data_IF_470669383557
#
_entry.id   IF_470669383557
#
_cell.length_a   1.000
_cell.length_b   1.000
_cell.length_c   1.000
_cell.angle_alpha   90.00
_cell.angle_beta   90.00
_cell.angle_gamma   90.00
#
_symmetry.space_group_name_H-M   'P 1'
#
loop_
_entity.id
_entity.type
_entity.pdbx_description
1 polymer ?
#
# COMPACT_ATOMS: atom_id res chain seq x y z
N UNK A 1 9.66 -3.00 -19.12
CA UNK A 1 8.96 -1.56 -18.68
C UNK A 1 7.57 -1.89 -18.57
N UNK A 2 7.38 -1.98 -17.33
CA UNK A 2 5.64 -1.97 -16.81
C UNK A 2 5.87 -1.86 -15.48
N UNK A 3 5.96 -0.70 -14.88
CA UNK A 3 5.72 -0.42 -13.46
C UNK A 3 4.55 0.17 -13.14
N UNK A 4 3.80 -0.91 -12.49
CA UNK A 4 1.70 -0.76 -12.23
C UNK A 4 1.96 0.10 -10.81
N UNK A 5 2.22 1.25 -10.54
CA UNK A 5 1.99 2.49 -9.21
C UNK A 5 1.15 1.54 -8.42
N UNK A 6 1.10 1.84 -6.88
CA UNK A 6 0.53 1.17 -6.00
C UNK A 6 -0.24 2.62 -5.70
N UNK A 7 -1.49 3.03 -5.71
CA UNK A 7 -1.83 3.70 -5.22
C UNK A 7 -2.69 3.54 -3.91
N UNK A 8 -2.16 4.23 -3.11
CA UNK A 8 -3.10 4.22 -1.67
C UNK A 8 -4.03 5.53 -1.28
N UNK A 9 -5.17 4.67 -1.68
CA UNK A 9 -6.92 5.47 -1.52
C UNK A 9 -6.80 5.71 0.15
N UNK A 10 -6.43 6.82 0.16
CA UNK A 10 -6.66 7.47 1.69
C UNK A 10 -8.22 7.81 1.73
N UNK A 11 -9.20 7.55 2.41
CA UNK A 11 -10.47 7.97 2.65
C UNK A 11 -10.79 9.33 3.19
N UNK A 12 -11.39 10.35 2.45
CA UNK A 12 -11.36 11.45 3.41
C UNK A 12 -12.75 11.15 3.85
N UNK A 13 -12.90 11.29 5.64
CA UNK A 13 -14.00 11.33 6.58
C UNK A 13 -14.60 12.88 6.17
N UNK A 14 -15.81 12.38 6.12
CA UNK A 14 -17.23 13.30 5.73
C UNK A 14 -17.36 13.83 7.02
N UNK A 15 -17.03 15.15 7.09
CA UNK A 15 -17.23 16.65 8.04
C UNK A 15 -19.32 16.84 7.93
N UNK A 16 -19.59 16.54 8.72
CA UNK A 16 -21.03 16.67 9.48
C UNK A 16 -20.76 18.72 9.03
N UNK A 17 -21.59 19.37 8.24
CA UNK A 17 -21.78 20.60 8.25
C UNK A 17 -23.05 20.60 9.15
N UNK A 18 -23.33 21.33 10.58
CA UNK A 18 -24.38 21.71 10.89
C UNK A 18 -24.64 23.13 10.52
N UNK A 19 -25.92 22.70 9.76
CA UNK A 19 -26.93 23.88 9.46
C UNK A 19 -27.54 24.50 10.88
N UNK A 20 -27.04 25.68 10.74
CA UNK A 20 -27.72 26.81 11.86
C UNK A 20 -29.45 27.20 11.23
N UNK A 21 -30.16 26.73 11.53
CA UNK A 21 -31.69 27.50 11.30
C UNK A 21 -32.20 28.75 12.35
N UNK A 22 -31.95 28.74 11.22
CA UNK A 22 -32.17 30.82 11.42
C UNK A 22 -33.73 31.18 11.08
N UNK A 23 -34.44 31.16 12.81
CA UNK A 23 -35.31 31.90 12.96
C UNK A 23 -35.83 33.17 12.80
N UNK A 24 -36.71 33.94 11.63
CA UNK A 24 -37.30 35.00 11.80
C UNK A 24 -38.75 34.64 12.77
N UNK A 25 -38.77 35.69 13.40
CA UNK A 25 -39.73 35.83 14.43
C UNK A 25 -40.79 36.85 13.36
N UNK A 26 -41.99 36.55 12.76
CA UNK A 26 -43.21 37.17 12.81
C UNK A 26 -44.26 37.13 13.62
N UNK A 27 -44.31 38.15 14.78
CA UNK A 27 -45.07 38.77 15.61
C UNK A 27 -46.66 39.23 14.72
N UNK A 28 -47.69 38.17 14.91
CA UNK A 28 -48.81 38.76 14.63
C UNK A 28 -49.97 37.94 15.92
N UNK A 29 -50.18 38.75 16.67
CA UNK A 29 -51.45 38.21 17.95
C UNK A 29 -52.56 38.41 17.36
N UNK A 30 -53.47 36.90 17.11
CA UNK A 30 -54.48 37.19 16.77
C UNK A 30 -55.12 36.09 18.02
N UNK A 31 -56.17 36.68 19.12
CA UNK A 31 -56.48 35.88 19.99
C UNK A 31 -58.01 35.14 19.74
N UNK A 32 -57.47 33.92 19.24
CA UNK A 32 -58.74 32.91 18.79
C UNK A 32 -58.49 31.79 19.77
N UNK A 33 -59.49 31.91 21.05
CA UNK A 33 -60.00 30.53 21.85
C UNK A 33 -59.91 29.15 21.40
N UNK A 34 -59.36 28.88 20.42
CA UNK A 34 -59.32 27.46 20.35
C UNK A 34 -59.02 26.30 21.67
N UNK A 35 -59.90 25.71 21.93
CA UNK A 35 -59.22 24.55 22.72
C UNK A 35 -58.72 23.58 22.60
N UNK A 36 -57.58 23.83 22.95
CA UNK A 36 -56.25 22.49 22.78
C UNK A 36 -56.70 21.88 23.39
N UNK A 37 -57.07 20.92 22.59
CA UNK A 37 -56.83 19.28 23.29
C UNK A 37 -55.23 19.23 23.16
N UNK A 38 -54.72 18.55 24.51
CA UNK A 38 -53.37 18.62 24.70
C UNK A 38 -52.98 17.34 23.43
N UNK A 39 -52.15 17.85 22.46
CA UNK A 39 -51.38 17.37 20.87
C UNK A 39 -50.48 17.21 21.14
N UNK A 40 -49.62 16.90 23.10
CA UNK A 40 -48.31 16.44 22.86
C UNK A 40 -48.26 15.07 22.67
N UNK A 41 -47.97 14.57 21.65
CA UNK A 41 -47.45 13.25 21.27
C UNK A 41 -46.27 13.35 21.72
N UNK A 42 -46.24 12.80 23.03
CA UNK A 42 -45.04 12.26 23.79
C UNK A 42 -44.31 11.52 22.86
N UNK A 43 -42.86 11.71 22.43
CA UNK A 43 -42.01 10.56 21.89
C UNK A 43 -42.26 9.52 22.70
N UNK A 44 -42.73 8.15 22.16
CA UNK A 44 -42.49 7.02 23.39
C UNK A 44 -41.02 6.93 23.94
N UNK A 45 -40.93 7.27 24.95
CA UNK A 45 -39.92 7.40 25.91
C UNK A 45 -39.52 5.44 26.05
N UNK A 46 -38.74 5.48 24.81
CA UNK A 46 -38.11 3.94 24.94
C UNK A 46 -36.56 3.85 25.43
N UNK A 47 -35.97 2.96 26.08
CA UNK A 47 -34.32 3.25 25.82
C UNK A 47 -33.89 3.37 25.03
N UNK A 48 -33.06 4.36 24.62
CA UNK A 48 -32.64 4.86 23.18
C UNK A 48 -31.24 3.73 22.84
N UNK A 49 -30.33 4.43 22.01
CA UNK A 49 -29.29 3.80 21.49
C UNK A 49 -27.72 2.99 22.37
N UNK A 50 -28.03 4.06 23.75
CA UNK A 50 -27.40 3.97 24.52
C UNK A 50 -27.32 2.79 25.58
N UNK A 51 -28.61 2.73 25.83
CA UNK A 51 -29.11 1.43 26.57
C UNK A 51 -28.75 -0.12 25.85
N UNK A 52 -29.35 0.09 24.46
CA UNK A 52 -29.12 -1.25 23.86
C UNK A 52 -27.19 -1.39 23.62
N UNK A 53 -26.43 -0.81 23.55
CA UNK A 53 -25.22 -0.68 23.75
C UNK A 53 -24.84 -1.06 25.10
N UNK A 54 -25.36 -0.53 26.48
CA UNK A 54 -25.13 -1.08 27.59
C UNK A 54 -25.38 -2.60 28.18
N UNK A 55 -26.34 -3.05 27.18
CA UNK A 55 -26.93 -4.56 27.01
C UNK A 55 -25.89 -5.36 26.06
N UNK A 56 -25.70 -4.77 25.23
CA UNK A 56 -24.59 -5.69 24.05
C UNK A 56 -23.38 -5.74 24.62
N UNK A 57 -23.42 -4.74 25.83
CA UNK A 57 -21.50 -4.48 26.12
C UNK A 57 -21.76 -5.55 27.83
N UNK A 58 -22.78 -5.15 28.46
CA UNK A 58 -22.57 -6.41 29.75
C UNK A 58 -22.51 -7.76 28.84
N UNK A 59 -23.31 -7.98 28.20
CA UNK A 59 -23.31 -9.05 27.59
C UNK A 59 -21.71 -10.04 27.15
N UNK A 60 -21.16 -8.76 26.33
CA UNK A 60 -20.08 -9.31 26.08
C UNK A 60 -19.14 -9.25 27.33
N UNK A 61 -19.06 -8.16 28.55
CA UNK A 61 -18.53 -8.76 29.32
C UNK A 61 -18.64 -9.90 30.36
N UNK A 62 -20.10 -10.30 30.07
CA UNK A 62 -20.48 -11.67 30.91
C UNK A 62 -19.69 -12.81 30.16
N UNK A 63 -20.04 -12.54 28.59
CA UNK A 63 -19.19 -13.51 28.18
C UNK A 63 -17.84 -13.88 27.74
N UNK A 64 -17.53 -12.71 27.83
CA UNK A 64 -15.91 -12.64 27.87
C UNK A 64 -15.23 -13.44 29.27
N UNK A 65 -16.05 -12.97 30.20
CA UNK A 65 -15.65 -13.29 31.66
C UNK A 65 -15.66 -14.98 32.13
N UNK A 66 -16.92 -15.47 31.11
CA UNK A 66 -17.59 -16.83 31.20
C UNK A 66 -16.36 -17.64 30.34
N UNK A 67 -15.73 -17.42 29.37
CA UNK A 67 -15.26 -17.74 28.16
C UNK A 67 -13.49 -17.87 28.34
N UNK A 68 -13.19 -16.75 29.42
CA UNK A 68 -11.54 -16.17 29.20
C UNK A 68 -10.85 -17.69 29.38
N UNK A 69 -9.73 -17.94 28.74
CA UNK A 69 -8.97 -18.94 28.84
C UNK A 69 -8.42 -18.69 30.15
N UNK A 70 -8.12 -19.98 30.67
CA UNK A 70 -7.25 -19.99 32.11
C UNK A 70 -6.40 -19.54 32.03
N UNK A 71 -5.04 -18.96 33.11
CA UNK A 71 -3.59 -18.53 32.68
C UNK A 71 -2.54 -19.73 32.53
N UNK A 72 -2.31 -20.17 31.14
CA UNK A 72 -1.74 -20.90 30.75
C UNK A 72 -2.22 -21.49 29.52
N UNK A 73 -3.58 -21.50 29.26
CA UNK A 73 -4.48 -22.27 28.30
C UNK A 73 -4.32 -20.82 26.99
N UNK A 74 -4.24 -21.43 25.61
CA UNK A 74 -4.59 -20.53 24.35
C UNK A 74 -5.65 -20.17 24.61
N UNK A 75 -5.75 -18.92 23.95
CA UNK A 75 -6.92 -18.68 23.63
C UNK A 75 -8.17 -18.99 22.72
N UNK A 76 -9.28 -19.37 22.60
CA UNK A 76 -9.66 -19.97 21.59
C UNK A 76 -9.51 -19.61 20.37
N UNK A 77 -9.87 -18.14 20.08
CA UNK A 77 -8.92 -17.49 18.73
C UNK A 77 -7.70 -18.05 18.29
N UNK A 78 -6.33 -17.74 19.07
CA UNK A 78 -5.15 -18.57 19.12
C UNK A 78 -5.39 -19.86 18.46
N UNK A 79 -6.12 -20.96 19.50
CA UNK A 79 -5.89 -22.07 18.71
C UNK A 79 -6.40 -22.19 17.75
N UNK A 80 -7.55 -21.36 17.18
CA UNK A 80 -8.55 -21.80 15.55
C UNK A 80 -7.80 -20.89 14.48
N UNK A 81 -6.93 -20.28 15.07
CA UNK A 81 -5.80 -19.45 13.93
C UNK A 81 -4.44 -20.47 14.21
N UNK A 82 -3.90 -20.85 14.93
CA UNK A 82 -3.07 -21.94 14.61
C UNK A 82 -3.21 -23.32 14.13
N UNK A 83 -4.56 -23.81 14.11
CA UNK A 83 -5.09 -25.02 13.50
C UNK A 83 -5.30 -24.79 11.96
N UNK A 84 -5.13 -22.83 11.79
CA UNK A 84 -5.50 -23.05 10.55
C UNK A 84 -4.17 -21.92 9.32
N UNK A 85 -3.03 -21.70 10.45
CA UNK A 85 -2.08 -21.74 10.18
C UNK A 85 -1.15 -23.10 9.41
N UNK A 86 -0.19 -22.63 8.09
CA UNK A 86 0.46 -23.57 7.79
C UNK A 86 1.76 -23.66 8.69
N UNK A 87 2.37 -24.89 9.20
CA UNK A 87 3.08 -24.95 9.94
C UNK A 87 4.65 -24.49 9.62
N UNK A 88 5.16 -23.92 10.41
CA UNK A 88 6.48 -23.06 10.60
C UNK A 88 7.22 -23.50 9.17
N UNK A 89 7.63 -25.14 9.35
CA UNK A 89 8.66 -25.42 8.42
C UNK A 89 8.28 -24.89 7.77
N UNK A 90 7.04 -25.55 7.06
CA UNK A 90 6.61 -25.17 5.31
C UNK A 90 6.66 -23.88 5.15
N UNK A 91 6.51 -22.51 5.65
CA UNK A 91 6.22 -21.26 5.68
C UNK A 91 7.59 -20.85 5.32
N UNK A 92 8.55 -21.14 6.61
CA UNK A 92 9.84 -21.12 6.31
C UNK A 92 10.82 -21.88 5.35
N UNK A 93 10.26 -23.05 4.62
CA UNK A 93 10.61 -23.20 3.41
C UNK A 93 10.13 -22.70 2.12
N UNK A 94 9.00 -22.07 1.94
CA UNK A 94 8.78 -21.30 1.03
C UNK A 94 9.58 -20.01 0.90
N UNK A 95 9.68 -19.40 2.25
CA UNK A 95 10.10 -18.21 1.79
C UNK A 95 11.78 -18.46 1.57
N UNK A 96 12.31 -19.34 2.28
CA UNK A 96 13.99 -19.34 1.80
C UNK A 96 13.86 -20.02 -0.10
N UNK A 97 12.85 -20.69 -0.24
CA UNK A 97 12.91 -21.00 -2.01
C UNK A 97 12.50 -19.63 -2.26
N UNK A 98 11.55 -18.14 -1.92
CA UNK A 98 11.14 -17.26 -2.80
C UNK A 98 12.82 -16.32 -2.73
N UNK A 99 13.32 -16.73 -1.55
CA UNK A 99 14.49 -15.50 -1.34
C UNK A 99 15.40 -15.95 -2.42
N UNK A 100 15.78 -17.52 -2.65
CA UNK A 100 17.03 -17.81 -3.32
C UNK A 100 16.50 -17.73 -5.00
N UNK A 101 15.22 -17.74 -5.10
CA UNK A 101 14.65 -17.34 -6.57
C UNK A 101 14.81 -15.87 -7.10
N UNK A 102 14.39 -15.27 -5.96
CA UNK A 102 15.13 -13.99 -6.21
C UNK A 102 16.07 -13.09 -6.20
N UNK A 103 17.28 -14.32 -5.62
CA UNK A 103 18.49 -13.39 -5.76
C UNK A 103 19.18 -13.71 -7.12
N UNK A 104 18.94 -15.63 -7.81
CA UNK A 104 18.98 -15.73 -8.81
C UNK A 104 18.32 -14.94 -10.29
N UNK A 105 17.49 -14.20 -9.70
CA UNK A 105 16.88 -13.55 -11.19
C UNK A 105 17.60 -12.34 -10.81
N UNK A 106 17.71 -11.76 -9.73
CA UNK A 106 18.66 -10.52 -9.54
C UNK A 106 20.39 -11.19 -10.11
N UNK A 107 20.66 -12.06 -10.00
CA UNK A 107 22.08 -12.34 -10.40
C UNK A 107 21.40 -12.32 -12.53
N UNK A 108 21.35 -12.85 -12.73
CA UNK A 108 20.75 -12.97 -14.46
C UNK A 108 20.42 -11.65 -15.14
N UNK A 109 19.76 -10.64 -13.79
CA UNK A 109 19.21 -9.01 -14.63
C UNK A 109 20.72 -8.76 -14.51
N UNK A 110 21.88 -8.88 -13.47
CA UNK A 110 22.74 -7.62 -13.31
C UNK A 110 23.59 -8.27 -14.16
N UNK A 111 23.58 -9.86 -14.80
CA UNK A 111 24.87 -10.48 -15.99
C UNK A 111 24.14 -9.63 -17.07
N UNK A 112 22.91 -9.89 -17.61
CA UNK A 112 22.33 -9.25 -18.42
C UNK A 112 22.53 -7.39 -18.78
N UNK A 113 22.69 -6.81 -17.62
CA UNK A 113 22.75 -5.34 -17.65
C UNK A 113 24.17 -5.12 -17.57
N UNK A 114 25.25 -5.43 -17.26
CA UNK A 114 26.42 -5.69 -17.26
C UNK A 114 27.25 -5.59 -18.95
N UNK A 115 26.67 -6.55 -19.42
CA UNK A 115 27.18 -7.25 -20.68
C UNK A 115 26.85 -6.02 -21.81
N UNK A 116 27.96 -4.84 -21.88
CA UNK A 116 28.25 -3.76 -22.61
C UNK A 116 28.25 -4.32 -24.01
N UNK A 117 27.60 -3.51 -25.08
CA UNK A 117 28.33 -4.08 -26.60
C UNK A 117 29.37 -3.63 -27.06
N UNK A 118 29.95 -4.72 -27.46
CA UNK A 118 31.53 -3.86 -28.19
C UNK A 118 31.90 -2.52 -28.47
N UNK A 119 32.09 -1.62 -28.36
CA UNK A 119 32.69 -0.63 -28.73
C UNK A 119 33.17 -0.25 -30.00
N UNK A 120 32.35 -0.13 -30.96
CA UNK A 120 33.04 -0.34 -32.41
C UNK A 120 33.26 1.19 -33.09
N UNK A 121 34.41 1.06 -33.41
CA UNK A 121 34.53 2.67 -34.22
C UNK A 121 34.31 2.25 -35.36
N UNK A 122 33.98 3.05 -36.13
CA UNK A 122 33.49 3.10 -38.28
C UNK A 122 34.51 3.84 -38.18
N UNK A 123 35.53 3.67 -39.03
CA UNK A 123 36.42 4.69 -39.58
C UNK A 123 35.82 4.56 -41.17
N UNK A 124 35.64 6.34 -41.83
CA UNK A 124 35.77 6.61 -43.15
C UNK A 124 36.64 6.12 -43.57
N UNK A 125 37.78 6.77 -43.18
CA UNK A 125 38.77 6.40 -43.35
C UNK A 125 39.96 5.33 -43.12
N UNK A 126 40.06 4.48 -43.35
CA UNK A 126 41.17 3.24 -42.38
C UNK A 126 42.41 3.28 -42.16
N UNK A 127 43.09 4.12 -43.32
CA UNK A 127 44.58 4.70 -43.15
C UNK A 127 44.88 5.20 -42.36
N UNK A 128 43.50 6.00 -41.84
CA UNK A 128 44.61 7.36 -40.78
C UNK A 128 45.18 6.56 -39.53
N UNK A 129 44.70 5.04 -39.58
CA UNK A 129 45.46 4.22 -38.58
C UNK A 129 46.61 4.41 -38.89
N UNK A 130 47.56 4.39 -39.85
CA UNK A 130 48.98 3.87 -40.40
C UNK A 130 49.61 5.37 -40.30
N UNK A 131 49.01 6.53 -40.26
CA UNK A 131 49.47 7.70 -40.53
C UNK A 131 49.16 8.69 -39.24
N UNK A 132 49.91 8.69 -38.05
CA UNK A 132 49.81 9.13 -36.98
C UNK A 132 51.08 9.70 -36.39
N UNK A 133 51.36 10.94 -35.51
CA UNK A 133 52.75 11.15 -35.00
C UNK A 133 52.41 10.94 -33.67
N UNK A 134 53.63 10.48 -32.84
CA UNK A 134 53.50 10.06 -31.31
C UNK A 134 53.09 11.19 -30.63
N UNK A 135 53.45 12.39 -31.06
CA UNK A 135 53.83 13.91 -30.19
C UNK A 135 52.66 14.87 -30.63
N UNK A 136 51.97 14.66 -31.89
CA UNK A 136 51.05 15.35 -32.09
C UNK A 136 49.10 15.36 -32.72
N UNK A 137 48.67 14.28 -31.54
CA UNK A 137 47.39 13.54 -31.39
C UNK A 137 46.62 14.77 -30.69
N UNK A 138 45.54 15.16 -31.41
CA UNK A 138 44.46 15.82 -30.93
C UNK A 138 43.26 14.98 -30.10
N UNK A 139 42.99 15.47 -28.96
CA UNK A 139 42.35 14.41 -28.12
C UNK A 139 40.94 14.25 -28.57
N UNK A 140 40.40 12.48 -28.87
CA UNK A 140 39.40 12.30 -29.64
C UNK A 140 39.63 11.74 -30.75
N UNK A 141 40.73 12.35 -31.56
CA UNK A 141 41.05 11.38 -32.77
C UNK A 141 40.90 10.30 -33.05
N UNK A 142 42.33 9.87 -32.22
CA UNK A 142 42.42 8.15 -31.50
C UNK A 142 42.15 7.22 -30.95
N UNK A 143 41.54 6.18 -31.23
CA UNK A 143 40.71 5.04 -30.00
C UNK A 143 42.03 4.26 -29.90
N UNK A 144 42.27 3.92 -28.42
CA UNK A 144 42.68 2.64 -28.33
C UNK A 144 42.72 1.27 -29.07
N UNK A 145 43.75 1.16 -29.59
CA UNK A 145 43.62 0.05 -30.56
C UNK A 145 44.84 -1.19 -30.13
N UNK A 146 44.88 -1.14 -28.79
CA UNK A 146 45.82 -2.24 -28.16
C UNK A 146 45.29 -3.57 -28.31
N UNK A 147 43.48 -3.68 -28.28
CA UNK A 147 42.93 -4.68 -28.32
C UNK A 147 41.96 -5.17 -29.53
N UNK A 148 42.59 -4.53 -30.56
CA UNK A 148 41.50 -4.45 -32.14
C UNK A 148 41.93 -5.77 -32.70
N UNK A 149 40.58 -6.53 -32.94
CA UNK A 149 40.94 -7.58 -34.11
C UNK A 149 39.99 -7.28 -35.40
N UNK A 150 40.58 -7.45 -36.26
CA UNK A 150 40.09 -7.32 -37.60
C UNK A 150 39.01 -8.35 -38.01
N UNK A 151 37.68 -7.66 -38.12
CA UNK A 151 36.80 -8.43 -38.62
C UNK A 151 36.69 -9.07 -40.52
N UNK A 152 37.28 -10.41 -40.33
CA UNK A 152 36.68 -10.90 -41.84
C UNK A 152 35.59 -11.08 -42.07
N UNK A 153 34.87 -10.81 -43.26
CA UNK A 153 33.36 -11.13 -43.85
C UNK A 153 33.30 -12.57 -44.54
#
# INVERSE_FOLDING_TARGET
>A
MSLATAARLSRPSPRRAALSKIRAYSDSHSHEHHHEEDTTVYPKEGFGAGWRNAVLGAFAVAVTYKYAPSPGEDALLTRWMAERQAPVNQDFERNLNHTILTQEQSNERLFFAEAKRPVINRYRFPQMLDNGSPFNVPVGLTSDLRAVKVKHN
#
